data_IF_116695767111
#
_entry.id   IF_116695767111
#
_cell.length_a   1.000
_cell.length_b   1.000
_cell.length_c   1.000
_cell.angle_alpha   90.00
_cell.angle_beta   90.00
_cell.angle_gamma   90.00
#
_symmetry.space_group_name_H-M   'P 1'
#
loop_
_entity.id
_entity.type
_entity.pdbx_description
1 polymer ?
#
# COMPACT_ATOMS: atom_id res chain seq x y z
N UNK A 1 -48.98 21.38 -23.77
CA UNK A 1 -48.33 20.88 -22.71
C UNK A 1 -46.82 20.30 -22.50
N UNK A 2 -45.82 20.71 -21.80
CA UNK A 2 -44.59 20.11 -22.37
C UNK A 2 -44.68 18.72 -21.58
N UNK A 3 -44.09 17.63 -21.98
CA UNK A 3 -43.74 16.19 -21.53
C UNK A 3 -43.38 16.68 -20.68
N UNK A 4 -43.80 15.82 -19.07
CA UNK A 4 -42.88 15.75 -17.70
C UNK A 4 -41.62 15.44 -17.94
N UNK A 5 -40.63 15.67 -18.51
CA UNK A 5 -39.57 15.27 -18.34
C UNK A 5 -39.22 13.96 -17.01
N UNK A 6 -39.51 12.63 -17.26
CA UNK A 6 -39.33 11.80 -16.05
C UNK A 6 -38.12 11.78 -15.25
N UNK A 7 -37.80 12.96 -14.34
CA UNK A 7 -36.68 13.08 -13.77
C UNK A 7 -36.04 11.61 -13.73
N UNK A 8 -35.34 11.36 -13.63
CA UNK A 8 -34.26 9.64 -13.67
C UNK A 8 -33.75 9.65 -12.15
N UNK A 9 -34.68 9.48 -11.36
CA UNK A 9 -33.78 8.84 -9.86
C UNK A 9 -31.99 8.78 -10.26
N UNK A 10 -31.45 9.89 -9.37
CA UNK A 10 -30.01 9.56 -9.69
C UNK A 10 -29.33 8.18 -9.28
N UNK A 11 -30.00 7.50 -8.17
CA UNK A 11 -29.83 6.47 -7.39
C UNK A 11 -29.70 5.07 -8.40
N UNK A 12 -30.55 5.41 -9.56
CA UNK A 12 -31.01 4.23 -10.10
C UNK A 12 -30.35 4.85 -11.07
N UNK A 13 -29.42 4.02 -12.23
CA UNK A 13 -28.16 4.25 -12.77
C UNK A 13 -28.41 3.24 -14.28
N UNK A 14 -28.90 4.19 -15.32
CA UNK A 14 -28.77 3.45 -16.83
C UNK A 14 -27.49 2.43 -16.75
N UNK A 15 -28.04 1.57 -17.56
CA UNK A 15 -26.63 0.56 -17.95
C UNK A 15 -25.51 1.34 -18.85
N UNK A 16 -25.95 2.35 -19.44
CA UNK A 16 -24.87 3.50 -20.24
C UNK A 16 -24.22 4.19 -18.58
N UNK A 17 -24.64 4.66 -18.12
CA UNK A 17 -24.37 5.22 -16.85
C UNK A 17 -22.99 4.59 -16.27
N UNK A 18 -23.44 3.31 -15.86
CA UNK A 18 -22.78 2.24 -15.09
C UNK A 18 -21.32 1.71 -15.93
N UNK A 19 -21.80 1.91 -17.49
CA UNK A 19 -20.41 1.82 -18.00
C UNK A 19 -19.45 2.63 -18.29
N UNK A 20 -19.98 3.76 -18.15
CA UNK A 20 -19.15 4.79 -18.13
C UNK A 20 -17.99 4.43 -16.60
N UNK A 21 -18.83 4.64 -15.61
CA UNK A 21 -18.07 4.22 -14.46
C UNK A 21 -17.26 2.74 -14.81
N UNK A 22 -18.08 1.75 -14.89
CA UNK A 22 -17.12 0.68 -15.07
C UNK A 22 -15.59 0.82 -15.90
N UNK A 23 -15.83 1.83 -16.97
CA UNK A 23 -14.56 2.60 -17.77
C UNK A 23 -13.12 3.27 -16.96
N UNK A 24 -13.38 4.12 -16.01
CA UNK A 24 -12.78 4.43 -15.09
C UNK A 24 -12.50 3.23 -14.28
N UNK A 25 -13.15 2.62 -13.70
CA UNK A 25 -12.72 1.40 -12.63
C UNK A 25 -11.46 0.40 -13.42
N UNK A 26 -11.75 0.27 -14.74
CA UNK A 26 -10.63 -0.37 -16.03
C UNK A 26 -9.23 0.50 -15.87
N UNK A 27 -9.69 1.64 -15.73
CA UNK A 27 -8.15 2.58 -15.89
C UNK A 27 -7.95 3.43 -14.98
N UNK A 28 -7.62 3.42 -14.27
CA UNK A 28 -7.41 4.75 -12.61
C UNK A 28 -6.20 5.55 -13.01
N UNK A 29 -6.12 6.27 -13.09
CA UNK A 29 -5.01 7.49 -12.89
C UNK A 29 -4.72 8.31 -12.17
N UNK A 30 -3.67 8.16 -11.88
CA UNK A 30 -2.82 9.34 -10.87
C UNK A 30 -1.60 10.06 -10.61
N UNK A 31 -2.04 11.45 -10.54
CA UNK A 31 -1.63 12.80 -11.85
C UNK A 31 -1.14 13.23 -10.52
N UNK A 32 0.16 14.02 -10.75
CA UNK A 32 1.04 14.62 -10.34
C UNK A 32 1.42 13.94 -9.04
N UNK A 33 1.93 12.89 -9.20
CA UNK A 33 2.54 12.38 -7.72
C UNK A 33 3.63 12.86 -8.02
N UNK A 34 4.01 12.45 -6.56
CA UNK A 34 5.69 12.71 -5.81
C UNK A 34 5.60 11.77 -4.44
N UNK A 35 6.52 11.46 -4.67
CA UNK A 35 7.03 9.80 -3.93
C UNK A 35 8.42 9.64 -3.21
N UNK A 36 8.44 9.40 -1.92
CA UNK A 36 9.61 8.71 -1.57
C UNK A 36 9.59 7.50 -1.12
N UNK A 37 11.06 6.46 -1.78
CA UNK A 37 10.42 5.26 -1.62
C UNK A 37 11.74 4.90 -0.37
N UNK A 38 11.78 4.50 0.02
CA UNK A 38 13.45 3.42 1.10
C UNK A 38 13.43 2.42 0.65
N UNK A 39 14.39 1.66 0.29
CA UNK A 39 15.00 0.14 -0.75
C UNK A 39 15.10 -0.16 0.81
N UNK A 40 15.09 -1.19 1.42
CA UNK A 40 15.86 -1.72 2.62
C UNK A 40 15.96 -3.28 2.33
N UNK A 41 17.27 -3.82 2.81
CA UNK A 41 16.79 -5.31 3.10
C UNK A 41 16.25 -5.65 4.19
N UNK A 42 15.12 -6.96 4.45
CA UNK A 42 15.22 -7.90 5.74
C UNK A 42 15.71 -8.94 5.60
N UNK A 43 15.06 -9.86 6.64
CA UNK A 43 15.56 -11.40 6.82
C UNK A 43 14.72 -12.75 5.61
N UNK A 44 15.07 -13.17 5.06
CA UNK A 44 14.21 -14.61 3.60
C UNK A 44 12.80 -15.31 5.10
N UNK A 45 13.26 -15.15 6.05
CA UNK A 45 12.30 -15.64 7.13
C UNK A 45 11.26 -14.88 7.07
N UNK A 46 11.72 -13.42 7.62
CA UNK A 46 10.46 -12.97 7.44
C UNK A 46 9.39 -12.99 5.95
N UNK A 47 10.37 -12.57 4.77
CA UNK A 47 9.65 -12.37 3.32
C UNK A 47 8.52 -13.85 3.50
N UNK A 48 9.07 -15.12 3.94
CA UNK A 48 8.40 -16.23 3.70
C UNK A 48 7.37 -16.36 4.60
N UNK A 49 7.23 -15.67 5.88
CA UNK A 49 6.21 -15.80 6.33
C UNK A 49 5.35 -14.36 6.48
N UNK A 50 5.69 -13.59 5.83
CA UNK A 50 4.78 -12.43 5.57
C UNK A 50 4.08 -12.74 4.15
N UNK A 51 4.16 -13.58 2.62
CA UNK A 51 4.00 -13.79 1.61
C UNK A 51 2.72 -14.88 2.00
N UNK A 52 1.39 -14.39 1.66
CA UNK A 52 0.49 -15.43 1.84
C UNK A 52 0.36 -16.52 0.57
N UNK A 53 0.10 -17.68 0.48
CA UNK A 53 0.03 -18.30 -0.83
C UNK A 53 -0.80 -17.69 -1.65
N UNK A 54 -0.66 -17.84 -2.98
CA UNK A 54 0.34 -18.86 -3.61
C UNK A 54 1.60 -17.97 -3.66
N UNK A 55 1.75 -16.60 -3.28
CA UNK A 55 3.09 -16.00 -3.70
C UNK A 55 4.50 -16.89 -3.13
N UNK A 56 5.61 -16.62 -3.55
CA UNK A 56 6.94 -17.31 -3.51
C UNK A 56 7.65 -16.11 -3.44
N UNK A 57 9.34 -16.33 -2.38
CA UNK A 57 10.04 -15.49 -2.19
C UNK A 57 11.02 -15.21 -3.30
N UNK A 58 11.41 -14.19 -3.91
CA UNK A 58 12.42 -13.99 -4.30
C UNK A 58 13.81 -13.97 -3.76
N UNK A 59 15.43 -14.47 -4.64
CA UNK A 59 16.14 -14.90 -4.40
C UNK A 59 16.61 -13.70 -2.94
N UNK A 60 16.51 -12.27 -3.53
CA UNK A 60 16.73 -10.85 -2.84
C UNK A 60 15.40 -10.83 -1.81
N UNK A 61 15.82 -10.49 0.05
CA UNK A 61 15.18 -10.37 0.95
C UNK A 61 14.71 -9.16 0.78
N UNK A 62 14.33 -8.38 -0.39
CA UNK A 62 14.05 -7.27 -0.32
C UNK A 62 12.93 -6.32 0.44
N UNK A 63 12.34 -5.30 0.74
CA UNK A 63 11.45 -4.22 1.29
C UNK A 63 11.72 -3.28 0.27
N UNK A 64 10.27 -2.56 0.77
CA UNK A 64 10.57 -1.02 0.35
C UNK A 64 9.43 -0.16 1.06
N UNK A 65 9.32 0.66 1.45
CA UNK A 65 8.75 1.58 2.49
C UNK A 65 8.27 2.80 1.17
N UNK A 66 7.11 3.41 1.35
CA UNK A 66 6.79 4.62 0.46
C UNK A 66 6.11 5.45 1.29
N UNK A 67 6.01 6.30 0.79
CA UNK A 67 5.29 7.75 1.51
C UNK A 67 5.41 8.65 0.49
N UNK A 68 3.93 9.08 -0.36
CA UNK A 68 3.73 10.51 -0.81
C UNK A 68 2.09 10.75 -1.02
N UNK A 69 2.27 11.73 -1.87
CA UNK A 69 1.24 12.60 -2.50
C UNK A 69 0.70 12.16 -3.78
N UNK A 70 -0.68 12.12 -4.33
CA UNK A 70 -1.37 12.11 -5.10
C UNK A 70 -2.00 13.57 -5.39
N UNK A 71 -1.67 14.21 -5.83
CA UNK A 71 -2.08 15.52 -6.41
C UNK A 71 -3.12 15.55 -7.13
N UNK A 72 -3.90 14.46 -8.42
CA UNK A 72 -5.61 14.50 -8.27
C UNK A 72 -5.36 12.83 -9.04
N UNK A 73 -6.67 12.13 -8.88
CA UNK A 73 -7.15 10.86 -9.63
C UNK A 73 -8.83 11.08 -10.59
N UNK A 74 -9.03 10.22 -11.13
CA UNK A 74 -10.32 10.52 -12.24
C UNK A 74 -11.16 9.07 -11.07
N UNK A 75 -10.99 8.73 -10.31
CA UNK A 75 -11.34 8.40 -8.81
C UNK A 75 -11.73 8.21 -7.73
N UNK A 76 -10.84 9.19 -6.97
CA UNK A 76 -10.84 9.62 -6.04
C UNK A 76 -10.49 10.63 -5.13
N UNK A 77 -10.13 11.57 -5.95
CA UNK A 77 -9.30 12.74 -6.35
C UNK A 77 -7.89 13.25 -5.28
N UNK A 78 -7.46 14.13 -5.08
CA UNK A 78 -6.11 14.33 -4.59
C UNK A 78 -6.49 13.06 -2.87
N UNK A 79 -5.25 12.56 -2.78
CA UNK A 79 -4.33 12.13 -1.59
C UNK A 79 -3.12 12.12 -0.77
N UNK A 80 -2.78 11.50 0.50
CA UNK A 80 -1.79 11.33 0.85
C UNK A 80 -1.27 9.86 0.99
N UNK A 81 -0.62 9.24 0.78
CA UNK A 81 -0.44 7.63 0.87
C UNK A 81 0.90 7.21 1.96
N UNK A 82 0.73 6.21 1.75
CA UNK A 82 1.71 5.24 2.51
C UNK A 82 1.76 3.94 2.69
N UNK A 83 2.73 3.18 2.20
CA UNK A 83 2.84 1.37 2.13
C UNK A 83 4.12 0.86 2.30
N UNK A 84 3.56 -0.35 2.70
CA UNK A 84 5.24 -1.08 2.93
C UNK A 84 5.29 -2.35 1.69
N UNK A 85 6.07 -2.68 1.32
CA UNK A 85 5.81 -3.58 0.39
C UNK A 85 6.92 -4.73 0.38
N UNK A 86 7.04 -5.90 0.01
CA UNK A 86 7.82 -7.00 -0.19
C UNK A 86 7.71 -7.49 -1.75
N UNK A 87 9.45 -7.81 -1.56
CA UNK A 87 9.65 -8.28 -3.20
C UNK A 87 9.38 -9.95 -3.22
N UNK A 88 8.00 -10.55 -4.11
CA UNK A 88 7.57 -11.25 -4.15
C UNK A 88 7.71 -11.83 -5.96
N UNK A 89 7.28 -13.08 -6.09
CA UNK A 89 6.76 -13.77 -7.01
C UNK A 89 5.57 -14.53 -6.94
N UNK A 90 4.79 -14.60 -8.45
CA UNK A 90 3.58 -15.19 -8.49
C UNK A 90 4.27 -15.89 -9.87
N UNK A 91 4.69 -17.36 -10.09
CA UNK A 91 4.67 -18.06 -11.31
C UNK A 91 6.11 -17.31 -12.03
N UNK A 92 5.73 -16.66 -13.22
CA UNK A 92 7.04 -16.21 -13.96
C UNK A 92 6.65 -14.29 -13.60
N UNK A 93 6.08 -13.88 -12.72
CA UNK A 93 5.66 -12.62 -12.54
C UNK A 93 6.61 -12.11 -10.88
N UNK A 94 6.99 -11.25 -11.39
CA UNK A 94 8.02 -10.57 -10.26
C UNK A 94 7.85 -9.43 -9.85
N UNK A 95 7.10 -9.07 -8.49
CA UNK A 95 6.41 -8.00 -8.17
C UNK A 95 6.65 -7.65 -6.62
N UNK A 96 5.73 -6.74 -6.30
CA UNK A 96 5.75 -6.69 -4.53
C UNK A 96 4.12 -7.07 -4.17
N UNK A 97 4.31 -7.85 -2.95
CA UNK A 97 3.10 -7.70 -2.31
C UNK A 97 3.09 -6.55 -1.28
N UNK A 98 1.82 -5.75 -1.09
CA UNK A 98 1.54 -4.74 -0.55
C UNK A 98 1.10 -5.61 0.99
N UNK A 99 1.86 -5.00 2.04
CA UNK A 99 1.87 -5.30 3.31
C UNK A 99 0.68 -4.81 4.43
N UNK A 100 1.07 -3.17 4.23
CA UNK A 100 0.19 -2.62 4.39
C UNK A 100 -0.08 -0.84 3.98
N UNK A 101 -1.12 -0.03 3.80
CA UNK A 101 -1.42 0.61 2.58
C UNK A 101 -1.99 1.88 3.30
N UNK A 102 -1.51 2.86 4.54
CA UNK A 102 -2.12 3.83 5.31
C UNK A 102 -2.17 5.01 3.98
N UNK A 103 -3.59 5.47 4.19
CA UNK A 103 -4.31 7.13 3.13
C UNK A 103 -4.80 8.05 4.21
N UNK A 104 -4.61 8.70 3.23
CA UNK A 104 -5.54 10.38 3.79
C UNK A 104 -6.80 10.71 4.10
N UNK A 105 -7.37 10.23 2.41
CA UNK A 105 -8.78 9.80 2.61
C UNK A 105 -9.63 8.69 2.67
N UNK A 106 -11.03 8.91 2.80
CA UNK A 106 -11.91 8.03 2.89
C UNK A 106 -12.15 6.74 1.44
N UNK A 107 -12.29 7.88 0.65
CA UNK A 107 -12.15 7.94 -0.84
C UNK A 107 -11.18 6.63 -1.22
N UNK A 108 -10.11 7.36 -1.05
CA UNK A 108 -8.27 6.36 -1.34
C UNK A 108 -8.84 4.83 -0.63
N UNK A 109 -9.21 4.87 0.51
CA UNK A 109 -9.66 3.35 1.20
C UNK A 109 -10.46 2.95 1.24
N UNK A 110 -11.68 3.32 0.42
CA UNK A 110 -13.00 2.29 0.33
C UNK A 110 -12.66 1.84 -1.37
N UNK A 111 -12.58 2.38 -2.03
CA UNK A 111 -12.43 2.41 -3.57
C UNK A 111 -11.73 1.40 -3.74
N UNK A 112 -10.18 1.54 -3.18
CA UNK A 112 -9.09 0.52 -3.59
C UNK A 112 -9.21 -0.53 -2.68
N UNK A 113 -9.68 -0.79 -1.42
CA UNK A 113 -10.33 -1.91 -0.93
C UNK A 113 -11.23 -2.99 -2.29
N UNK A 114 -12.12 -2.28 -2.68
CA UNK A 114 -13.14 -2.89 -2.78
C UNK A 114 -12.80 -2.99 -4.30
N UNK A 115 -12.15 -2.08 -5.07
CA UNK A 115 -11.71 -2.58 -6.77
C UNK A 115 -10.43 -3.39 -6.14
N UNK A 116 -9.46 -3.15 -5.46
CA UNK A 116 -8.39 -4.00 -5.97
C UNK A 116 -7.51 -4.94 -4.99
N UNK A 117 -8.39 -4.68 -3.46
CA UNK A 117 -8.42 -5.70 -2.43
C UNK A 117 -6.90 -4.92 -1.57
N UNK A 118 -6.71 -4.36 -1.77
CA UNK A 118 -6.13 -3.01 -1.33
C UNK A 118 -5.89 -3.47 0.53
N UNK A 119 -4.56 -3.20 1.15
CA UNK A 119 -4.29 -3.70 2.89
C UNK A 119 -4.99 -1.94 3.02
N UNK A 120 -5.82 -1.35 2.88
CA UNK A 120 -5.89 0.23 3.18
C UNK A 120 -6.48 0.64 4.27
N UNK A 121 -5.97 1.72 5.04
CA UNK A 121 -6.78 1.85 6.76
C UNK A 121 -6.45 3.87 6.14
N UNK A 122 -7.20 3.97 7.05
CA UNK A 122 -7.22 5.78 7.14
C UNK A 122 -6.52 6.37 7.81
N UNK A 123 -5.43 7.07 7.78
CA UNK A 123 -4.55 7.65 8.51
C UNK A 123 -3.84 9.08 8.60
N UNK A 124 -3.22 9.92 9.36
CA UNK A 124 -2.75 10.65 9.30
C UNK A 124 -1.53 10.54 8.25
N UNK A 125 -1.19 11.17 6.96
CA UNK A 125 -0.02 11.44 6.77
C UNK A 125 0.22 12.65 6.20
N UNK A 126 2.36 12.91 6.23
CA UNK A 126 2.54 13.73 5.89
C UNK A 126 3.33 13.79 4.92
N UNK A 127 3.95 14.43 3.92
CA UNK A 127 4.74 14.22 3.41
C UNK A 127 5.17 15.54 3.09
N UNK A 128 6.48 15.99 3.09
CA UNK A 128 7.12 17.34 2.89
C UNK A 128 8.61 17.26 2.02
N UNK A 129 8.53 18.52 1.60
CA UNK A 129 10.45 18.34 1.05
C UNK A 129 10.68 19.99 0.82
N UNK A 130 12.07 20.02 1.39
CA UNK A 130 12.74 21.54 1.05
C UNK A 130 14.52 20.82 0.39
N UNK A 131 14.72 21.97 -0.54
CA UNK A 131 15.95 21.43 -1.36
C UNK A 131 16.07 19.90 -1.73
N UNK A 132 17.00 19.40 -1.17
CA UNK A 132 17.62 18.15 -1.64
C UNK A 132 17.29 16.58 -0.53
N UNK A 133 16.26 17.70 0.88
CA UNK A 133 15.57 16.86 1.57
C UNK A 133 14.30 16.17 1.41
N UNK A 134 13.97 15.43 1.40
CA UNK A 134 12.41 14.56 1.25
C UNK A 134 11.67 13.88 2.72
N UNK A 135 10.53 14.06 2.98
CA UNK A 135 10.67 13.08 4.33
C UNK A 135 9.03 13.28 4.57
N UNK A 136 8.18 11.85 5.25
CA UNK A 136 6.86 11.97 5.57
C UNK A 136 6.70 10.62 6.72
N UNK A 137 5.19 10.60 6.92
CA UNK A 137 5.20 9.54 8.12
C UNK A 137 4.02 9.45 7.37
N UNK A 138 3.72 7.78 8.44
CA UNK A 138 2.24 7.52 8.34
C UNK A 138 1.89 7.52 10.22
N UNK A 139 0.63 8.09 10.71
CA UNK A 139 0.32 8.31 11.55
C UNK A 139 -1.23 7.71 12.20
N UNK A 140 -1.19 6.67 12.49
CA UNK A 140 -2.33 5.84 13.58
C UNK A 140 -2.44 5.92 14.82
N UNK A 141 -3.72 5.88 15.39
CA UNK A 141 -4.04 5.80 16.87
C UNK A 141 -2.24 6.78 17.23
N UNK A 142 -2.26 7.83 17.44
CA UNK A 142 -1.31 8.16 17.97
C UNK A 142 -0.01 7.89 17.55
N UNK A 143 0.47 6.50 17.09
CA UNK A 143 1.79 5.99 16.56
C UNK A 143 2.08 6.50 15.15
N UNK A 144 3.32 7.30 15.13
CA UNK A 144 3.77 7.02 13.74
C UNK A 144 4.38 5.36 13.59
N UNK A 145 3.60 5.13 13.22
CA UNK A 145 3.85 3.29 12.45
C UNK A 145 5.33 3.37 11.46
N UNK A 146 5.24 4.70 10.69
CA UNK A 146 6.28 4.53 9.95
C UNK A 146 6.43 5.88 9.27
N UNK A 147 8.33 6.35 9.31
CA UNK A 147 8.68 7.58 8.83
C UNK A 147 9.63 7.41 8.29
N UNK A 148 9.71 7.74 6.95
CA UNK A 148 10.83 7.69 6.06
C UNK A 148 11.88 9.12 5.61
N UNK A 149 12.80 9.49 5.49
CA UNK A 149 13.48 10.30 5.36
C UNK A 149 14.65 9.99 3.77
N UNK A 150 14.71 10.90 3.46
CA UNK A 150 15.36 10.89 2.17
C UNK A 150 16.35 12.11 1.89
N UNK A 151 17.99 12.00 1.85
CA UNK A 151 18.73 13.41 1.30
C UNK A 151 18.93 12.89 -0.19
N UNK A 152 18.81 13.65 -1.15
CA UNK A 152 18.48 13.46 -2.80
C UNK A 152 20.01 14.09 -3.24
N UNK A 153 20.99 13.34 -3.09
CA UNK A 153 21.95 13.84 -4.25
C UNK A 153 22.31 14.07 -5.22
N UNK A 154 21.65 12.47 -5.69
CA UNK A 154 21.91 11.87 -7.67
C UNK A 154 20.70 11.84 -8.07
N UNK A 155 20.92 11.97 -9.57
CA UNK A 155 19.76 11.62 -10.49
C UNK A 155 19.45 10.01 -10.75
N UNK A 156 18.34 9.92 -10.69
CA UNK A 156 17.79 8.38 -10.92
C UNK A 156 16.68 8.39 -12.07
N UNK A 157 16.16 7.45 -12.84
CA UNK A 157 15.94 7.00 -13.72
C UNK A 157 14.73 7.83 -14.25
N UNK A 158 14.35 8.33 -15.03
CA UNK A 158 12.97 9.08 -15.96
C UNK A 158 12.75 8.20 -17.06
N UNK A 159 11.31 8.57 -17.26
CA UNK A 159 10.52 7.64 -18.33
C UNK A 159 10.12 6.72 -18.09
N UNK A 160 9.11 5.61 -18.83
CA UNK A 160 8.08 5.02 -18.76
C UNK A 160 8.09 3.55 -18.18
N UNK A 161 8.16 3.63 -16.90
CA UNK A 161 8.27 1.85 -16.08
C UNK A 161 7.00 1.52 -15.51
N UNK A 162 6.80 -0.05 -16.26
CA UNK A 162 6.26 -0.63 -15.90
C UNK A 162 6.49 -1.40 -14.00
N UNK A 163 5.57 -1.57 -13.63
CA UNK A 163 5.80 -2.46 -12.50
C UNK A 163 4.55 -3.09 -12.18
N UNK A 164 4.89 -4.45 -11.24
CA UNK A 164 3.54 -5.19 -10.49
C UNK A 164 3.69 -5.32 -9.26
N UNK A 165 2.31 -5.17 -8.70
CA UNK A 165 1.95 -5.34 -7.36
C UNK A 165 0.64 -6.36 -7.32
N UNK A 166 1.12 -7.16 -6.21
CA UNK A 166 -0.05 -7.97 -5.79
C UNK A 166 -0.54 -7.47 -4.31
N UNK A 167 -1.78 -8.26 -4.58
CA UNK A 167 -3.06 -7.99 -3.39
C UNK A 167 -3.57 -9.12 -3.30
N UNK A 168 -4.39 -9.36 -2.37
CA UNK A 168 -5.52 -10.34 -1.92
C UNK A 168 -6.73 -9.55 -1.67
N UNK A 169 -7.75 -9.83 -2.49
CA UNK A 169 -9.35 -9.50 -2.43
C UNK A 169 -10.18 -10.86 -1.79
N UNK A 170 -10.66 -9.85 -0.58
CA UNK A 170 -11.63 -11.18 0.44
C UNK A 170 -12.38 -9.86 0.89
N UNK A 171 -13.65 -10.77 1.48
CA UNK A 171 -14.53 -10.68 1.95
C UNK A 171 -14.92 -10.95 3.41
N UNK A 172 -14.74 -10.76 4.85
CA UNK A 172 -15.17 -11.58 6.02
C UNK A 172 -16.64 -12.32 5.76
N UNK A 173 -17.03 -13.22 6.12
CA UNK A 173 -18.46 -13.96 6.09
C UNK A 173 -18.93 -12.69 7.20
N UNK A 174 -20.40 -13.00 7.10
CA UNK A 174 -21.53 -11.78 7.86
C UNK A 174 -21.49 -12.46 9.43
N UNK A 175 -21.16 -13.60 9.63
CA UNK A 175 -21.51 -14.78 10.68
C UNK A 175 -19.92 -14.72 11.35
N UNK A 176 -18.91 -14.32 10.82
CA UNK A 176 -17.50 -14.14 11.20
C UNK A 176 -16.52 -15.71 10.72
N UNK A 177 -17.08 -16.37 10.21
CA UNK A 177 -16.59 -18.06 9.76
C UNK A 177 -16.01 -17.49 8.30
N UNK A 178 -14.93 -17.21 8.72
CA UNK A 178 -14.36 -17.53 7.13
C UNK A 178 -14.68 -16.27 6.21
N UNK A 179 -14.86 -16.73 4.98
CA UNK A 179 -15.14 -15.93 4.04
C UNK A 179 -16.49 -15.65 3.16
N UNK A 180 -16.82 -14.43 2.64
CA UNK A 180 -17.92 -14.69 1.67
C UNK A 180 -18.09 -15.21 0.69
N UNK A 181 -16.87 -15.50 0.04
CA UNK A 181 -16.33 -16.03 -1.28
C UNK A 181 -14.56 -16.50 -0.95
N UNK A 182 -14.26 -17.31 -1.92
CA UNK A 182 -12.88 -17.83 -2.16
C UNK A 182 -12.02 -16.48 -2.24
N UNK A 183 -11.02 -15.85 -1.36
CA UNK A 183 -10.20 -14.99 -1.93
C UNK A 183 -9.28 -15.22 -2.49
N UNK A 184 -9.06 -13.83 -3.58
CA UNK A 184 -8.17 -13.80 -4.67
C UNK A 184 -6.94 -13.29 -5.04
N UNK A 185 -6.59 -13.68 -5.33
CA UNK A 185 -4.85 -13.32 -5.70
C UNK A 185 -5.24 -12.00 -6.99
N UNK A 186 -5.05 -10.68 -6.68
CA UNK A 186 -5.04 -9.65 -7.79
C UNK A 186 -3.40 -9.26 -7.82
N UNK A 187 -3.53 -9.34 -9.51
CA UNK A 187 -2.45 -8.52 -10.12
C UNK A 187 -2.54 -6.77 -10.32
N UNK A 188 -2.12 -5.95 -9.90
CA UNK A 188 -1.94 -5.10 -10.08
C UNK A 188 -0.85 -4.12 -11.23
N UNK A 189 -0.96 -4.15 -12.51
CA UNK A 189 0.26 -3.39 -13.15
C UNK A 189 0.11 -1.89 -13.26
N UNK A 190 1.04 -0.95 -13.06
CA UNK A 190 1.14 -0.09 -12.74
C UNK A 190 2.15 0.80 -13.77
N UNK A 191 1.69 1.42 -14.50
CA UNK A 191 2.60 2.18 -15.86
C UNK A 191 2.82 3.75 -15.37
N UNK A 192 4.16 3.89 -15.28
CA UNK A 192 4.63 5.35 -14.16
C UNK A 192 5.12 5.49 -15.51
N UNK A 193 5.06 7.24 -15.64
CA UNK A 193 5.90 8.55 -16.63
C UNK A 193 6.22 8.83 -15.29
N UNK A 194 7.84 8.48 -15.40
CA UNK A 194 8.61 8.75 -14.19
C UNK A 194 9.19 11.01 -14.98
N UNK A 195 8.76 11.58 -14.50
CA UNK A 195 8.90 13.15 -15.43
C UNK A 195 10.58 13.59 -14.48
N UNK A 196 10.59 13.08 -12.97
CA UNK A 196 11.56 13.72 -12.30
C UNK A 196 12.41 12.74 -11.46
N UNK A 197 13.35 12.42 -11.19
CA UNK A 197 13.96 11.17 -10.65
C UNK A 197 15.26 11.35 -10.04
N UNK A 198 15.10 10.89 -8.75
CA UNK A 198 16.37 11.76 -7.92
C UNK A 198 16.44 10.59 -6.85
N UNK A 199 18.05 9.94 -6.73
CA UNK A 199 18.24 9.30 -5.57
C UNK A 199 19.41 9.67 -4.44
N UNK A 200 19.53 8.91 -3.55
CA UNK A 200 20.19 9.03 -2.26
C UNK A 200 19.69 8.68 -1.24
N UNK A 201 20.98 9.15 -0.27
CA UNK A 201 20.70 8.32 1.41
C UNK A 201 19.42 8.67 1.77
N UNK A 202 18.66 7.03 2.47
CA UNK A 202 17.80 6.97 3.29
C UNK A 202 17.79 6.56 4.39
N UNK A 203 16.54 7.25 5.47
CA UNK A 203 16.49 6.44 6.53
C UNK A 203 14.73 6.13 6.96
N UNK A 204 14.94 5.21 7.45
CA UNK A 204 13.79 4.30 7.64
C UNK A 204 13.52 3.59 9.43
N UNK A 205 12.15 3.95 9.78
CA UNK A 205 12.05 3.93 11.03
C UNK A 205 10.28 3.11 11.49
N UNK A 206 10.33 2.26 11.72
CA UNK A 206 9.15 1.44 12.23
C UNK A 206 8.70 1.40 13.59
N UNK A 207 7.56 1.90 13.81
CA UNK A 207 7.19 1.35 15.31
C UNK A 207 6.03 0.40 15.60
N UNK A 208 6.11 0.02 17.00
CA UNK A 208 5.33 -0.68 16.92
C UNK A 208 3.63 -0.68 17.34
N UNK A 209 2.79 -1.14 17.15
CA UNK A 209 1.61 -1.16 16.95
C UNK A 209 1.01 -1.92 17.02
N UNK A 210 -0.10 -2.52 18.22
CA UNK A 210 -0.92 -3.54 17.58
C UNK A 210 -2.28 -3.97 16.55
N UNK A 211 -2.28 -2.57 15.98
CA UNK A 211 -3.01 -2.46 14.92
C UNK A 211 -2.68 -2.54 13.26
N UNK A 212 -1.20 -2.26 13.90
CA UNK A 212 -0.05 -2.10 12.20
C UNK A 212 0.99 -2.49 13.25
N UNK A 213 1.21 -4.02 12.86
CA UNK A 213 2.65 -4.52 13.54
C UNK A 213 4.03 -4.16 12.33
N UNK A 214 3.97 -3.20 12.19
CA UNK A 214 5.20 -3.02 10.86
C UNK A 214 6.39 -3.38 11.64
N UNK A 215 6.76 -3.08 12.78
CA UNK A 215 7.96 -3.28 13.73
C UNK A 215 8.29 -4.35 13.59
N UNK A 216 7.67 -5.46 13.51
CA UNK A 216 8.04 -7.04 13.53
C UNK A 216 8.66 -7.32 12.25
N UNK A 217 9.09 -6.39 10.97
CA UNK A 217 9.52 -6.58 10.53
C UNK A 217 11.29 -5.55 10.25
N UNK A 218 12.13 -7.00 10.39
CA UNK A 218 13.48 -5.79 10.44
C UNK A 218 14.41 -5.57 9.40
N UNK A 219 14.94 -4.31 9.62
CA UNK A 219 15.64 -3.38 8.88
C UNK A 219 16.88 -3.55 9.24
N UNK A 220 17.38 -4.65 8.01
CA UNK A 220 19.01 -4.66 8.39
C UNK A 220 19.37 -3.84 7.95
N UNK A 221 19.34 -3.56 6.57
CA UNK A 221 20.12 -2.53 5.85
C UNK A 221 19.09 -1.62 4.78
N UNK A 222 19.51 -0.35 5.24
CA UNK A 222 18.79 0.54 4.24
C UNK A 222 20.00 0.85 2.77
N UNK A 223 19.10 0.24 1.32
CA UNK A 223 20.08 0.19 0.67
C UNK A 223 20.06 1.76 -0.40
N UNK A 224 18.63 2.34 -0.34
CA UNK A 224 19.02 3.72 -1.05
C UNK A 224 17.28 4.51 -1.08
N UNK A 225 17.31 5.79 -0.89
CA UNK A 225 16.16 6.01 -1.27
C UNK A 225 16.07 6.85 -2.68
N UNK A 226 15.06 6.95 -3.11
CA UNK A 226 14.01 6.91 -4.41
C UNK A 226 13.45 8.21 -4.43
N UNK A 227 13.08 9.30 -4.98
CA UNK A 227 12.42 10.64 -5.10
C UNK A 227 11.81 10.64 -6.33
N UNK A 228 10.55 10.23 -7.01
CA UNK A 228 9.85 10.66 -7.85
C UNK A 228 8.91 11.22 -8.35
N UNK A 229 8.90 12.27 -9.15
CA UNK A 229 7.37 12.87 -9.20
C UNK A 229 6.78 12.08 -10.91
N UNK A 230 5.64 12.36 -11.03
CA UNK A 230 5.06 11.88 -12.77
C UNK A 230 3.71 11.57 -12.59
N UNK A 231 3.26 10.58 -13.37
CA UNK A 231 1.77 10.27 -13.13
C UNK A 231 1.78 8.66 -13.70
N UNK A 232 1.21 8.39 -12.60
CA UNK A 232 0.59 6.57 -12.31
C UNK A 232 -0.69 6.16 -13.10
N UNK A 233 -0.87 5.28 -14.67
CA UNK A 233 -1.80 4.79 -14.89
C UNK A 233 -1.87 3.05 -14.59
N UNK A 234 -3.08 2.66 -13.49
CA UNK A 234 -3.08 1.12 -12.96
C UNK A 234 -4.48 0.74 -13.61
N UNK A 235 -4.15 -0.66 -14.06
CA UNK A 235 -5.20 -1.78 -14.07
C UNK A 235 -4.74 -2.79 -13.72
N UNK A 236 -6.14 -3.74 -12.86
CA UNK A 236 -6.10 -4.72 -12.24
C UNK A 236 -6.75 -6.25 -12.98
N UNK A 237 -6.34 -7.38 -12.99
CA UNK A 237 -6.49 -8.73 -12.94
C UNK A 237 -6.67 -9.59 -12.02
N UNK A 238 -7.36 -10.56 -11.79
CA UNK A 238 -7.50 -11.87 -10.66
C UNK A 238 -6.73 -12.70 -11.70
N UNK A 239 -5.63 -13.32 -11.19
CA UNK A 239 -4.54 -14.21 -10.90
C UNK A 239 -5.52 -15.53 -10.79
N UNK A 240 -5.96 -15.79 -9.74
CA UNK A 240 -6.77 -16.97 -9.26
C UNK A 240 -7.22 -17.10 -7.88
N UNK A 241 -8.01 -17.56 -7.50
CA UNK A 241 -8.83 -17.82 -6.39
C UNK A 241 -7.84 -18.86 -5.51
N UNK A 242 -8.14 -18.48 -3.79
CA UNK A 242 -6.83 -19.36 -3.39
C UNK A 242 -7.67 -19.53 -2.22
N UNK A 243 -6.79 -20.72 -1.80
CA UNK A 243 -6.94 -21.88 -0.75
C UNK A 243 -7.61 -20.86 0.79
N UNK A 244 -8.71 -20.95 1.08
CA UNK A 244 -9.63 -20.26 2.33
C UNK A 244 -8.88 -20.34 3.57
N UNK A 245 -8.26 -21.16 4.03
CA UNK A 245 -7.90 -22.28 4.90
C UNK A 245 -6.40 -21.34 5.03
N UNK A 246 -5.88 -21.64 3.92
CA UNK A 246 -4.15 -21.21 3.91
C UNK A 246 -4.04 -19.48 3.77
N UNK A 247 -5.36 -19.20 3.81
CA UNK A 247 -4.98 -17.35 3.24
C UNK A 247 -5.48 -16.97 4.83
N UNK A 248 -6.48 -17.70 5.54
CA UNK A 248 -7.33 -16.63 6.83
C UNK A 248 -6.08 -16.47 7.41
N UNK A 249 -4.60 -17.07 7.83
CA UNK A 249 -4.05 -16.31 8.96
C UNK A 249 -3.30 -14.85 8.71
N UNK A 250 -3.34 -14.41 7.08
CA UNK A 250 -2.82 -13.06 6.11
C UNK A 250 -4.01 -12.30 6.42
N UNK A 251 -5.33 -12.31 6.84
CA UNK A 251 -6.73 -11.60 6.44
C UNK A 251 -6.85 -10.90 7.07
N UNK A 252 -6.12 -10.33 8.61
CA UNK A 252 -6.05 -9.26 8.89
C UNK A 252 -5.44 -7.74 8.83
N UNK A 253 -4.66 -7.75 7.46
CA UNK A 253 -3.72 -6.99 6.83
C UNK A 253 -4.87 -5.55 6.83
N UNK A 254 -5.99 -5.89 6.41
CA UNK A 254 -6.73 -4.73 6.18
C UNK A 254 -7.76 -4.28 7.28
N UNK A 255 -7.41 -4.64 8.10
CA UNK A 255 -8.43 -4.51 9.68
C UNK A 255 -7.52 -4.36 10.70
N UNK A 256 -7.88 -3.50 12.03
CA UNK A 256 -7.71 -3.28 13.14
C UNK A 256 -7.82 -4.69 13.81
N UNK A 257 -6.93 -4.81 15.09
CA UNK A 257 -6.98 -6.10 15.93
C UNK A 257 -7.84 -5.74 16.86
N UNK A 258 -8.76 -6.29 16.73
CA UNK A 258 -10.62 -5.95 16.90
C UNK A 258 -10.65 -6.92 18.18
N UNK A 259 -9.56 -7.62 18.52
CA UNK A 259 -9.08 -8.78 20.07
C UNK A 259 -9.06 -7.83 20.71
N UNK A 260 -7.97 -6.68 20.30
CA UNK A 260 -7.13 -5.23 21.39
C UNK A 260 -8.55 -4.41 21.17
N UNK A 261 -9.51 -3.97 20.32
CA UNK A 261 -10.54 -3.22 20.93
C UNK A 261 -11.45 -3.70 21.83
N UNK A 262 -11.95 -5.09 21.28
CA UNK A 262 -12.98 -6.08 22.32
C UNK A 262 -12.57 -6.09 24.01
N UNK A 263 -11.36 -6.10 24.46
CA UNK A 263 -10.76 -5.98 25.68
C UNK A 263 -10.71 -4.36 26.28
N UNK A 264 -10.99 -3.73 25.64
CA UNK A 264 -11.24 -1.93 25.62
C UNK A 264 -9.63 -1.02 25.66
N UNK A 265 -9.01 -1.44 25.01
CA UNK A 265 -7.54 -1.18 24.95
C UNK A 265 -7.08 -0.55 24.10
N UNK A 266 -7.65 0.02 23.80
CA UNK A 266 -7.28 0.95 22.16
C UNK A 266 -5.97 1.56 22.68
N UNK A 267 -5.28 1.76 23.69
CA UNK A 267 -4.30 2.36 24.01
C UNK A 267 -3.33 1.30 24.94
N UNK A 268 -3.58 0.54 25.57
CA UNK A 268 -2.67 0.39 26.64
C UNK A 268 -1.66 -1.13 26.36
N UNK A 269 -2.30 -1.80 25.20
CA UNK A 269 -1.25 -2.84 24.76
C UNK A 269 0.16 -2.40 24.54
N UNK A 270 0.66 -1.18 24.48
CA UNK A 270 2.12 -0.57 24.61
C UNK A 270 3.14 -0.57 25.26
N UNK A 271 2.46 -1.39 26.68
CA UNK A 271 3.04 -1.46 27.60
C UNK A 271 4.39 -2.23 27.42
N UNK A 272 4.03 -3.87 26.95
CA UNK A 272 3.95 -5.27 27.28
C UNK A 272 4.78 -5.77 26.19
N UNK A 273 5.41 -5.27 25.17
CA UNK A 273 6.23 -5.95 24.11
C UNK A 273 7.41 -4.98 24.08
N UNK A 274 8.82 -5.25 24.55
CA UNK A 274 9.85 -4.56 24.30
C UNK A 274 10.41 -4.23 23.04
N UNK A 275 10.11 -2.42 23.09
CA UNK A 275 10.30 -1.95 22.27
C UNK A 275 11.94 -2.22 21.24
N UNK A 276 11.48 -3.11 20.14
CA UNK A 276 12.44 -3.04 19.31
C UNK A 276 12.98 -2.14 18.24
N UNK A 277 13.98 -0.95 18.69
CA UNK A 277 14.24 0.08 17.69
C UNK A 277 14.63 -0.57 16.85
N UNK A 278 14.21 -1.01 15.41
CA UNK A 278 14.60 -1.29 14.15
C UNK A 278 15.25 0.12 13.64
N UNK A 279 16.83 0.54 14.06
CA UNK A 279 17.19 1.65 13.25
C UNK A 279 17.90 0.99 12.17
N UNK A 280 17.91 1.15 10.98
CA UNK A 280 18.46 0.07 9.58
C UNK A 280 20.10 1.34 9.59
N UNK A 281 20.95 0.89 9.87
CA UNK A 281 22.42 1.31 9.61
C UNK A 281 22.27 1.64 8.12
N UNK A 282 23.30 2.57 7.44
CA UNK A 282 23.50 2.68 6.05
C UNK A 282 24.89 1.96 5.79
N UNK A 283 24.94 1.70 4.78
CA UNK A 283 26.31 0.87 4.02
C UNK A 283 27.47 1.84 3.76
N UNK A 284 28.03 1.83 4.73
CA UNK A 284 29.93 2.36 4.04
C UNK A 284 30.45 1.86 2.83
N UNK A 285 30.35 2.77 1.83
CA UNK A 285 31.37 2.25 0.58
C UNK A 285 32.53 1.91 1.01
N UNK A 286 32.83 0.96 0.73
CA UNK A 286 34.35 -0.06 0.64
C UNK A 286 34.93 0.46 -0.35
#
# INVERSE_FOLDING_TARGET
MNPIQEEHLRFVKTLDEIRRIQKTFSRCHFLATRNLTVVFETTPETVKQLLPPPLEPTPDPLGSAWVGQIGNSNCVGPFLGAALYIKARYKDIIGNYCVTMPMSTSEAVVFGRELYGEPKKLAKIIFEQQDEHVWGYAERHETRLMSLRGRMTGASATGRRESSTFHFKFTPRVDGSGFDSPPQLIHVTSDTNIKVGRRGRGELVFRDSPHDPVADIPVRQVIEAIYTEGDVYTSGQVLCEVDPEQFLPYAFSKMDAIDVVAEGTLLHAQAARKTRQGKGQWRTAS
#
